data_IF_421196295710
#
_entry.id   IF_421196295710
#
_cell.length_a   1.000
_cell.length_b   1.000
_cell.length_c   1.000
_cell.angle_alpha   90.00
_cell.angle_beta   90.00
_cell.angle_gamma   90.00
#
_symmetry.space_group_name_H-M   'P 1'
#
loop_
_entity.id
_entity.type
_entity.pdbx_description
1 polymer ?
#
# COMPACT_ATOMS: atom_id res chain seq x y z
N UNK A 1 -7.65 -26.55 4.97
CA UNK A 1 -7.22 -25.53 5.70
C UNK A 1 -9.01 -24.25 5.42
N UNK A 2 -9.51 -24.49 6.95
CA UNK A 2 -10.60 -24.35 7.04
C UNK A 2 -10.98 -22.46 6.78
N UNK A 3 -11.82 -22.01 5.61
CA UNK A 3 -12.05 -20.49 6.15
C UNK A 3 -12.24 -19.90 6.90
N UNK A 4 -12.50 -20.29 8.10
CA UNK A 4 -13.14 -19.52 9.18
C UNK A 4 -11.78 -18.77 9.56
N UNK A 5 -10.39 -19.38 9.38
CA UNK A 5 -8.99 -18.84 9.98
C UNK A 5 -8.53 -17.26 8.99
N UNK A 6 -9.67 -16.79 8.29
CA UNK A 6 -8.93 -15.92 6.90
C UNK A 6 -9.99 -14.18 7.92
N UNK A 7 -10.78 -14.23 8.95
CA UNK A 7 -11.45 -13.47 9.28
C UNK A 7 -11.19 -12.99 10.58
N UNK A 8 -10.19 -13.94 11.71
CA UNK A 8 -9.94 -13.76 13.01
C UNK A 8 -8.66 -12.87 13.16
N UNK A 9 -9.25 -11.26 13.69
CA UNK A 9 -8.42 -10.37 13.93
C UNK A 9 -7.65 -10.58 14.95
N UNK A 10 -6.60 -10.79 15.32
CA UNK A 10 -6.19 -10.99 15.90
C UNK A 10 -6.12 -9.75 17.13
N UNK A 11 -6.11 -10.54 18.45
CA UNK A 11 -6.84 -9.99 20.08
C UNK A 11 -4.92 -9.12 20.40
N UNK A 12 -5.78 -7.41 19.78
CA UNK A 12 -5.23 -6.73 20.02
C UNK A 12 -5.27 -5.52 21.56
N UNK A 13 -4.30 -5.15 22.35
CA UNK A 13 -4.13 -4.67 23.23
C UNK A 13 -4.13 -2.73 23.20
N UNK A 14 -4.42 -2.25 23.98
CA UNK A 14 -4.39 -1.05 23.74
C UNK A 14 -3.00 0.03 23.77
N UNK A 15 -2.38 -1.55 24.54
CA UNK A 15 -0.66 -1.34 24.02
C UNK A 15 -0.42 -1.57 23.14
N UNK A 16 -0.35 -2.34 22.46
CA UNK A 16 0.01 -2.85 21.06
C UNK A 16 -0.52 -1.73 20.33
N UNK A 17 -1.76 -1.36 20.21
CA UNK A 17 -1.89 -0.26 19.17
C UNK A 17 -1.56 1.23 19.59
N UNK A 18 -0.56 1.37 20.49
CA UNK A 18 -0.01 2.41 21.14
C UNK A 18 1.48 2.09 20.24
N UNK A 19 1.64 1.27 20.37
CA UNK A 19 3.19 0.53 20.12
C UNK A 19 3.42 0.51 18.17
N UNK A 20 1.74 0.22 17.69
CA UNK A 20 1.62 0.52 15.95
C UNK A 20 1.58 1.94 16.08
N UNK A 21 1.19 2.75 16.37
CA UNK A 21 0.77 4.29 16.42
C UNK A 21 2.20 4.94 16.09
N UNK A 22 3.12 4.65 17.03
CA UNK A 22 4.46 5.39 17.16
C UNK A 22 5.29 4.49 15.94
N UNK A 23 5.41 3.40 15.92
CA UNK A 23 5.60 2.75 14.96
C UNK A 23 5.42 3.20 13.26
N UNK A 24 4.32 3.67 13.22
CA UNK A 24 3.81 4.31 11.86
C UNK A 24 3.98 5.47 11.54
N UNK A 25 4.74 6.29 12.88
CA UNK A 25 5.07 7.89 12.50
C UNK A 25 6.09 7.66 12.36
N UNK A 26 7.64 6.66 12.97
CA UNK A 26 8.24 6.56 12.63
C UNK A 26 9.04 5.00 13.26
N UNK A 27 9.52 4.45 12.16
CA UNK A 27 9.54 2.94 12.36
C UNK A 27 10.56 2.64 12.77
N UNK A 28 11.59 4.00 12.89
CA UNK A 28 13.19 3.68 13.38
C UNK A 28 13.10 4.01 15.22
N UNK A 29 11.94 4.34 15.71
CA UNK A 29 11.96 4.28 17.46
C UNK A 29 12.56 3.30 17.84
N UNK A 30 13.25 3.51 18.72
CA UNK A 30 13.66 2.96 19.82
C UNK A 30 13.15 2.02 20.83
N UNK A 31 13.28 0.39 21.42
CA UNK A 31 12.29 -0.41 21.85
C UNK A 31 12.16 0.95 23.53
N UNK A 32 13.53 1.61 23.05
CA UNK A 32 13.68 2.56 25.05
C UNK A 32 12.57 3.52 25.21
N UNK A 33 12.78 4.29 23.97
CA UNK A 33 11.23 5.35 23.30
C UNK A 33 9.97 4.93 23.10
N UNK A 34 9.94 3.66 22.80
CA UNK A 34 8.66 3.28 22.77
C UNK A 34 8.19 2.91 23.93
N UNK A 35 8.75 1.76 24.98
CA UNK A 35 8.96 1.41 26.49
C UNK A 35 8.29 2.87 27.42
N UNK A 36 9.04 3.97 27.34
CA UNK A 36 8.58 4.81 28.03
C UNK A 36 7.07 5.53 28.04
N UNK A 37 6.65 5.44 26.48
CA UNK A 37 5.48 5.88 26.00
C UNK A 37 4.60 5.27 26.38
N UNK A 38 4.68 3.81 26.52
CA UNK A 38 3.76 2.77 26.85
C UNK A 38 3.91 2.25 28.14
N UNK A 39 4.45 2.74 28.69
CA UNK A 39 4.59 2.31 30.12
C UNK A 39 5.08 0.73 30.45
N UNK A 40 6.40 0.25 29.83
CA UNK A 40 6.76 -0.74 29.23
C UNK A 40 8.04 -0.96 29.90
N UNK A 41 8.78 -2.50 30.09
CA UNK A 41 10.16 -2.43 29.63
C UNK A 41 10.73 -2.56 28.40
N UNK A 42 11.59 -2.41 27.76
CA UNK A 42 12.43 -2.31 26.51
C UNK A 42 12.06 -3.89 25.91
N UNK A 43 12.42 -4.69 26.91
CA UNK A 43 12.19 -6.35 26.50
C UNK A 43 10.55 -6.51 26.38
N UNK A 44 9.51 -6.13 27.08
CA UNK A 44 8.49 -6.02 27.06
C UNK A 44 7.63 -5.96 25.85
N UNK A 45 8.14 -4.37 24.94
CA UNK A 45 8.17 -3.86 23.91
C UNK A 45 8.36 -4.76 22.40
N UNK A 46 9.76 -5.48 22.98
CA UNK A 46 10.49 -6.09 21.75
C UNK A 46 9.68 -7.46 21.62
N UNK A 47 9.20 -7.95 23.09
CA UNK A 47 8.45 -8.83 22.57
C UNK A 47 7.01 -9.01 22.34
N UNK A 48 6.35 -7.80 22.24
CA UNK A 48 5.07 -7.27 21.50
C UNK A 48 4.96 -6.99 20.13
N UNK A 49 6.21 -6.05 19.79
CA UNK A 49 6.71 -6.07 18.07
C UNK A 49 6.88 -7.55 17.59
N UNK A 50 7.63 -7.84 18.02
CA UNK A 50 7.62 -9.63 17.81
C UNK A 50 6.19 -10.46 17.58
N UNK A 51 5.26 -10.24 18.26
CA UNK A 51 4.45 -10.83 18.42
C UNK A 51 3.13 -10.15 17.06
N UNK A 52 3.19 -9.14 16.80
CA UNK A 52 2.90 -8.25 15.82
C UNK A 52 3.30 -8.50 14.45
N UNK A 53 4.50 -8.88 14.55
CA UNK A 53 5.08 -9.00 13.50
C UNK A 53 4.57 -10.67 12.65
N UNK A 54 5.02 -11.87 13.73
CA UNK A 54 4.33 -12.73 13.57
C UNK A 54 2.90 -12.96 13.41
N UNK A 55 1.90 -12.40 13.80
CA UNK A 55 0.86 -12.28 13.48
C UNK A 55 0.49 -11.40 12.22
N UNK A 56 1.51 -11.16 11.51
CA UNK A 56 1.21 -10.17 10.16
C UNK A 56 0.76 -8.94 10.47
N UNK A 57 0.60 -8.37 11.36
CA UNK A 57 -0.11 -6.81 11.71
C UNK A 57 1.07 -6.17 11.32
N UNK A 58 2.32 -6.24 11.49
CA UNK A 58 2.99 -5.92 10.67
C UNK A 58 3.79 -6.65 9.93
N UNK A 59 3.37 -5.95 9.08
CA UNK A 59 3.79 -6.53 7.19
C UNK A 59 5.44 -6.43 6.75
N UNK A 60 5.59 -5.06 7.33
CA UNK A 60 6.91 -4.75 6.78
C UNK A 60 7.36 -3.55 7.54
N UNK A 61 8.70 -3.01 7.66
CA UNK A 61 8.95 -1.47 7.76
C UNK A 61 9.12 -1.15 6.33
N UNK A 62 9.08 0.22 6.32
CA UNK A 62 9.16 0.78 4.71
C UNK A 62 9.02 2.80 5.45
N UNK A 63 9.59 3.25 4.17
CA UNK A 63 9.57 4.84 4.39
C UNK A 63 8.77 4.86 2.89
N UNK A 64 8.11 6.35 3.94
CA UNK A 64 7.27 7.06 2.93
C UNK A 64 8.45 8.28 1.99
N UNK A 65 8.04 8.07 1.11
CA UNK A 65 8.82 9.13 0.05
C UNK A 65 8.15 10.19 -0.55
N UNK A 66 8.71 11.21 -1.25
CA UNK A 66 7.98 12.09 -2.19
C UNK A 66 8.60 11.65 -3.42
N UNK A 67 7.59 11.34 -4.28
CA UNK A 67 8.23 10.82 -5.58
C UNK A 67 8.81 12.16 -6.14
N UNK A 68 8.09 13.29 -6.41
CA UNK A 68 8.57 14.74 -6.65
C UNK A 68 10.20 14.47 -6.58
N UNK A 69 10.55 14.56 -5.52
CA UNK A 69 11.87 14.48 -4.90
C UNK A 69 12.91 13.49 -5.30
N UNK A 70 12.39 12.47 -5.73
CA UNK A 70 12.77 11.21 -6.62
C UNK A 70 12.67 11.54 -8.21
N UNK A 71 12.37 12.74 -8.76
CA UNK A 71 12.21 12.75 -10.40
C UNK A 71 10.97 12.22 -11.05
N UNK A 72 9.96 11.62 -10.12
CA UNK A 72 8.12 11.51 -10.31
C UNK A 72 7.73 12.36 -10.50
N UNK A 73 7.34 13.78 -11.24
CA UNK A 73 6.37 14.55 -10.97
C UNK A 73 4.99 14.65 -11.32
N UNK A 74 4.71 13.17 -12.20
CA UNK A 74 3.34 12.57 -12.76
C UNK A 74 3.19 11.62 -12.30
N UNK A 75 2.05 11.54 -10.74
CA UNK A 75 1.23 10.65 -10.26
C UNK A 75 0.23 10.38 -10.99
N UNK A 76 -0.35 9.18 -11.19
CA UNK A 76 -1.61 8.82 -11.19
C UNK A 76 -2.43 7.61 -10.04
N UNK A 77 -3.42 7.96 -9.85
CA UNK A 77 -4.85 7.08 -9.04
C UNK A 77 -4.93 6.25 -9.81
N UNK A 78 -5.46 5.83 -10.65
CA UNK A 78 -6.29 4.76 -12.09
C UNK A 78 -6.93 3.80 -11.66
N UNK A 79 -8.28 3.65 -12.25
CA UNK A 79 -9.32 2.59 -12.04
C UNK A 79 -9.11 2.19 -13.25
N UNK A 80 -8.98 0.82 -13.55
CA UNK A 80 -9.22 -0.09 -14.65
C UNK A 80 -10.52 -0.76 -14.66
N UNK A 81 -11.28 -1.11 -15.58
CA UNK A 81 -12.17 -1.49 -15.86
C UNK A 81 -11.86 -2.93 -17.06
N UNK A 82 -11.28 -4.23 -16.29
CA UNK A 82 -11.47 -5.36 -17.09
C UNK A 82 -12.29 -6.19 -17.30
N UNK A 83 -12.52 -7.22 -18.45
CA UNK A 83 -13.06 -8.10 -18.72
C UNK A 83 -13.30 -9.53 -17.40
N UNK A 84 -13.71 -9.98 -16.90
CA UNK A 84 -13.81 -10.96 -15.83
C UNK A 84 -12.52 -12.11 -16.49
N UNK A 85 -12.68 -12.23 -17.39
CA UNK A 85 -12.10 -13.71 -17.97
C UNK A 85 -10.38 -13.28 -18.18
N UNK A 86 -10.44 -12.02 -18.00
CA UNK A 86 -8.92 -11.45 -18.00
C UNK A 86 -8.44 -11.08 -17.03
N UNK A 87 -9.28 -10.65 -15.93
CA UNK A 87 -8.66 -9.83 -15.13
C UNK A 87 -7.17 -10.46 -14.28
N UNK A 88 -7.13 -11.52 -14.32
CA UNK A 88 -5.80 -12.20 -13.80
C UNK A 88 -4.56 -11.64 -14.23
N UNK A 89 -4.97 -12.22 -15.49
CA UNK A 89 -3.96 -11.81 -16.79
C UNK A 89 -3.42 -10.81 -16.83
N UNK A 90 -4.65 -9.61 -16.97
CA UNK A 90 -3.87 -8.02 -16.70
C UNK A 90 -3.36 -7.85 -15.42
N UNK A 91 -3.59 -7.92 -14.48
CA UNK A 91 -2.71 -8.31 -12.82
C UNK A 91 -1.51 -8.82 -13.36
N UNK A 92 -1.73 -9.48 -13.74
CA UNK A 92 0.16 -10.00 -14.18
C UNK A 92 0.77 -9.33 -14.42
N UNK A 93 0.28 -8.78 -16.02
CA UNK A 93 1.12 -7.96 -16.60
C UNK A 93 1.25 -6.39 -15.75
N UNK A 94 0.08 -6.31 -15.00
CA UNK A 94 0.93 -5.04 -14.43
C UNK A 94 1.82 -5.34 -12.89
N UNK A 95 1.53 -6.11 -12.86
CA UNK A 95 3.23 -6.33 -11.32
C UNK A 95 4.50 -6.34 -12.23
N UNK A 96 4.45 -6.59 -13.32
CA UNK A 96 5.76 -6.11 -13.77
C UNK A 96 6.11 -4.90 -14.61
N UNK A 97 5.06 -4.00 -14.39
CA UNK A 97 5.21 -2.62 -14.75
C UNK A 97 6.49 -1.87 -13.44
N UNK A 98 7.15 -1.04 -13.65
CA UNK A 98 7.76 -1.05 -12.82
C UNK A 98 7.64 0.82 -12.00
N UNK A 99 6.50 1.30 -13.02
CA UNK A 99 5.90 2.53 -12.76
C UNK A 99 4.61 2.05 -11.79
N UNK A 100 4.03 0.99 -11.71
CA UNK A 100 3.16 0.56 -10.96
C UNK A 100 3.53 0.34 -9.60
N UNK A 101 2.84 1.57 -9.03
CA UNK A 101 3.81 1.22 -7.35
C UNK A 101 2.67 0.77 -6.02
N UNK A 102 1.42 0.59 -6.66
CA UNK A 102 0.06 0.05 -5.62
C UNK A 102 -0.56 -0.57 -7.31
N UNK A 103 -1.33 -1.71 -6.58
CA UNK A 103 -2.09 -2.52 -7.33
C UNK A 103 -3.32 -3.62 -6.65
N UNK A 104 -4.13 -3.27 -6.23
CA UNK A 104 -5.54 -3.83 -5.72
C UNK A 104 -6.30 -4.06 -6.80
N UNK A 105 -7.13 -5.52 -6.57
CA UNK A 105 -8.15 -5.78 -7.50
C UNK A 105 -9.78 -5.25 -6.07
N UNK A 106 -9.76 -4.52 -6.63
CA UNK A 106 -11.56 -3.68 -6.23
C UNK A 106 -12.86 -4.36 -6.89
N UNK A 107 -13.90 -4.17 -5.41
CA UNK A 107 -15.61 -4.49 -6.39
C UNK A 107 -15.58 -2.80 -6.45
N UNK A 108 -16.82 -2.55 -6.94
CA UNK A 108 -17.32 -1.26 -7.39
C UNK A 108 -16.84 -0.69 -8.80
N UNK A 109 -16.69 0.61 -8.78
CA UNK A 109 -16.83 1.13 -10.31
C UNK A 109 -16.11 0.26 -10.97
N UNK A 110 -14.64 0.16 -10.74
CA UNK A 110 -13.81 -0.14 -11.02
C UNK A 110 -13.21 -1.55 -10.85
N UNK A 111 -12.96 -3.02 -11.63
CA UNK A 111 -12.03 -3.69 -11.31
C UNK A 111 -11.13 -4.07 -10.46
N UNK A 112 -9.70 -2.80 -10.88
CA UNK A 112 -8.58 -2.71 -10.50
C UNK A 112 -8.36 -0.86 -10.02
N UNK A 113 -7.85 -0.83 -9.21
CA UNK A 113 -7.10 0.33 -8.53
C UNK A 113 -5.55 0.48 -8.71
N UNK A 114 -5.03 1.30 -8.99
CA UNK A 114 -3.42 1.38 -9.42
C UNK A 114 -2.52 3.02 -9.13
N UNK A 115 -1.81 2.84 -8.21
CA UNK A 115 -1.25 4.03 -8.16
C UNK A 115 0.22 3.94 -9.23
N UNK A 116 0.46 4.86 -9.69
CA UNK A 116 1.38 4.91 -11.30
C UNK A 116 2.35 6.05 -10.62
N UNK A 117 3.60 6.20 -11.11
CA UNK A 117 4.88 7.21 -11.12
C UNK A 117 5.48 7.22 -12.56
N UNK A 118 5.42 7.99 -12.81
CA UNK A 118 6.75 8.62 -14.02
C UNK A 118 6.78 9.65 -13.81
N UNK A 119 7.60 10.25 -14.65
CA UNK A 119 8.77 11.38 -14.76
C UNK A 119 7.80 12.69 -15.16
N UNK A 120 7.15 12.20 -15.93
CA UNK A 120 6.72 13.71 -16.77
C UNK A 120 4.69 13.42 -17.19
N UNK A 121 4.38 14.19 -17.62
CA UNK A 121 3.00 14.02 -18.12
C UNK A 121 3.03 13.68 -20.01
N UNK A 122 4.01 13.07 -20.00
CA UNK A 122 4.00 12.68 -21.78
C UNK A 122 4.47 11.38 -21.38
N UNK A 123 5.07 10.94 -20.06
CA UNK A 123 5.26 9.50 -19.65
C UNK A 123 4.12 8.99 -19.47
N UNK A 124 3.47 9.51 -18.46
CA UNK A 124 2.27 8.72 -18.01
C UNK A 124 1.06 8.96 -18.93
N UNK A 125 0.72 10.01 -19.90
CA UNK A 125 -0.01 9.55 -20.93
C UNK A 125 0.22 8.41 -22.04
N UNK A 126 1.52 7.89 -21.89
CA UNK A 126 2.00 6.52 -22.89
C UNK A 126 1.51 5.31 -21.58
N UNK A 127 1.77 5.54 -20.79
CA UNK A 127 1.82 4.49 -19.46
C UNK A 127 0.50 3.86 -19.63
N UNK A 128 -0.79 5.11 -19.61
CA UNK A 128 -2.19 4.95 -19.94
C UNK A 128 -2.38 4.49 -21.34
N UNK A 129 -2.11 4.76 -22.32
CA UNK A 129 -2.11 4.20 -23.32
C UNK A 129 -2.03 3.45 -24.11
N UNK A 130 -0.61 2.80 -23.24
CA UNK A 130 -0.59 0.90 -23.19
C UNK A 130 -1.18 0.41 -22.12
N UNK A 131 -1.29 0.62 -21.19
CA UNK A 131 -2.56 -0.11 -20.00
C UNK A 131 -3.85 -0.05 -21.10
N UNK A 132 -4.16 0.71 -22.17
CA UNK A 132 -5.53 0.99 -22.74
C UNK A 132 -5.85 -0.24 -24.24
N UNK A 133 -3.85 -1.01 -24.41
CA UNK A 133 -4.17 -1.52 -25.19
C UNK A 133 -4.19 -3.07 -25.05
N UNK A 134 -4.02 -3.35 -23.67
CA UNK A 134 -3.70 -5.04 -22.76
C UNK A 134 -5.51 -5.42 -23.22
N UNK A 135 -5.13 -6.82 -23.83
CA UNK A 135 -6.37 -7.83 -23.80
C UNK A 135 -7.42 -7.52 -22.85
N UNK A 136 -8.01 -7.42 -22.43
CA UNK A 136 -9.34 -7.62 -22.01
C UNK A 136 -9.42 -5.96 -20.97
N UNK A 137 -8.75 -4.94 -21.56
CA UNK A 137 -9.07 -3.95 -20.83
C UNK A 137 -9.81 -3.14 -21.24
N UNK A 138 -10.98 -2.93 -20.61
CA UNK A 138 -12.20 -2.04 -20.97
C UNK A 138 -11.80 -0.94 -21.02
N UNK A 139 -11.41 -0.09 -19.73
CA UNK A 139 -11.09 1.10 -19.93
C UNK A 139 -10.44 1.29 -18.86
N UNK A 140 -9.68 2.61 -18.96
CA UNK A 140 -8.52 3.40 -17.97
C UNK A 140 -9.08 4.72 -18.25
N UNK A 141 -9.18 5.12 -16.49
CA UNK A 141 -9.59 6.01 -15.74
C UNK A 141 -8.66 6.36 -15.16
N UNK A 142 -7.55 7.41 -15.60
CA UNK A 142 -6.56 8.38 -14.88
C UNK A 142 -6.94 9.29 -14.13
N UNK A 143 -6.87 9.46 -12.86
CA UNK A 143 -6.89 10.43 -12.11
C UNK A 143 -5.51 11.03 -11.51
N UNK A 144 -4.93 11.87 -12.16
CA UNK A 144 -3.68 12.86 -11.64
C UNK A 144 -3.42 13.27 -10.36
N UNK A 145 -2.97 13.10 -9.55
CA UNK A 145 -2.97 13.32 -8.31
C UNK A 145 -2.10 14.62 -8.31
N UNK A 146 -2.67 15.79 -7.57
CA UNK A 146 -2.37 17.57 -8.04
C UNK A 146 -0.98 17.61 -6.59
N UNK A 147 -2.22 17.17 -5.07
CA UNK A 147 -1.60 17.81 -3.98
C UNK A 147 -1.98 16.33 -3.55
N UNK A 148 -1.35 15.79 -2.77
CA UNK A 148 -1.67 14.61 -0.93
C UNK A 148 -2.23 15.34 0.13
N UNK A 149 -2.70 15.44 0.07
CA UNK A 149 -3.78 16.16 1.50
C UNK A 149 -3.71 15.73 3.26
N UNK A 150 -3.25 13.96 2.51
CA UNK A 150 -3.03 12.92 4.01
C UNK A 150 -2.91 11.69 3.29
N UNK A 151 -1.67 11.66 4.37
CA UNK A 151 -0.92 10.20 3.93
C UNK A 151 -0.01 9.94 5.51
N UNK A 152 -1.61 8.55 6.25
CA UNK A 152 -1.06 7.79 6.97
C UNK A 152 -1.75 6.85 6.87
N UNK A 153 -0.90 5.60 8.21
CA UNK A 153 -0.95 4.29 8.04
C UNK A 153 -2.12 4.27 9.47
N UNK A 154 -1.80 4.91 10.55
CA UNK A 154 -2.50 4.67 11.65
C UNK A 154 -2.83 5.90 12.08
#
# INVERSE_FOLDING_TARGET
>A
MSSTQLFNSPELDEKDLKILKILSKNARAPFSEIAREVELSDVAVMKRVRKLEQLGVIKRYTIVVDPRKLGYRSVSITGIDVEPEYLFSVVDKLKTMPNVKFLAITSGDHSIMTIIWAKDSEEISKIHEELSKIRGVKRVCPAIVLDVIKEETL
#
